data_IF_294540203745
#
_entry.id   IF_294540203745
#
_cell.length_a   1.000
_cell.length_b   1.000
_cell.length_c   1.000
_cell.angle_alpha   90.00
_cell.angle_beta   90.00
_cell.angle_gamma   90.00
#
_symmetry.space_group_name_H-M   'P 1'
#
loop_
_entity.id
_entity.type
_entity.pdbx_description
1 polymer ?
#
# COMPACT_ATOMS: atom_id res chain seq x y z
N UNK A 1 55.77 7.35 -0.23
CA UNK A 1 54.70 7.44 1.34
C UNK A 1 53.56 8.20 1.55
N UNK A 2 54.06 9.57 1.09
CA UNK A 2 52.62 10.15 1.18
C UNK A 2 51.35 9.64 -0.18
N UNK A 3 52.43 9.69 -1.58
CA UNK A 3 50.94 9.31 -2.43
C UNK A 3 50.32 7.87 -2.24
N UNK A 4 51.42 7.12 -1.34
CA UNK A 4 50.81 5.11 -1.24
C UNK A 4 49.54 5.66 -0.27
N UNK A 5 49.74 6.43 0.58
CA UNK A 5 48.35 6.51 1.41
C UNK A 5 47.09 7.86 0.74
N UNK A 6 47.23 8.39 0.16
CA UNK A 6 46.17 8.95 -0.81
C UNK A 6 45.93 8.19 -1.70
N UNK A 7 46.48 6.91 -2.50
CA UNK A 7 45.94 6.24 -3.45
C UNK A 7 45.16 5.08 -2.56
N UNK A 8 45.52 4.73 -1.26
CA UNK A 8 44.65 4.39 -0.47
C UNK A 8 43.15 4.57 0.32
N UNK A 9 43.58 5.20 0.51
CA UNK A 9 42.02 6.54 0.63
C UNK A 9 41.37 6.18 0.12
N UNK A 10 41.81 7.04 -1.62
CA UNK A 10 40.83 6.74 -2.72
C UNK A 10 40.22 5.65 -3.13
N UNK A 11 40.80 4.70 -2.95
CA UNK A 11 40.21 3.17 -3.47
C UNK A 11 39.36 2.95 -2.31
N UNK A 12 39.38 2.99 -0.91
CA UNK A 12 38.01 3.14 0.08
C UNK A 12 37.35 4.07 -0.01
N UNK A 13 37.28 5.40 -0.60
CA UNK A 13 36.15 6.07 -0.88
C UNK A 13 35.41 5.34 -2.11
N UNK A 14 36.10 5.18 -3.32
CA UNK A 14 35.71 4.15 -4.47
C UNK A 14 34.69 3.21 -4.19
N UNK A 15 35.40 2.20 -3.19
CA UNK A 15 34.42 0.89 -2.40
C UNK A 15 33.39 1.54 -1.86
N UNK A 16 33.43 2.91 -0.65
CA UNK A 16 31.68 3.22 -0.10
C UNK A 16 31.11 3.90 -1.08
N UNK A 17 31.44 4.39 -2.07
CA UNK A 17 31.17 5.05 -3.20
C UNK A 17 30.08 4.23 -3.88
N UNK A 18 30.71 2.94 -4.68
CA UNK A 18 30.32 2.11 -5.33
C UNK A 18 29.25 0.83 -4.28
N UNK A 19 29.29 0.96 -2.76
CA UNK A 19 28.26 0.41 -2.02
C UNK A 19 27.04 1.21 -1.67
N UNK A 20 27.01 2.47 -1.55
CA UNK A 20 26.10 3.38 -1.57
C UNK A 20 24.94 3.40 -2.66
N UNK A 21 25.90 3.58 -3.92
CA UNK A 21 25.30 3.56 -5.19
C UNK A 21 24.05 1.97 -5.42
N UNK A 22 24.51 0.65 -4.83
CA UNK A 22 24.09 -0.32 -4.57
C UNK A 22 22.94 0.05 -3.30
N UNK A 23 23.30 0.64 -2.42
CA UNK A 23 22.31 0.58 -1.18
C UNK A 23 21.24 1.39 -1.78
N UNK A 24 21.29 2.16 -2.31
CA UNK A 24 20.36 3.43 -3.33
C UNK A 24 19.15 2.68 -4.42
N UNK A 25 19.78 1.87 -4.76
CA UNK A 25 19.03 0.86 -5.80
C UNK A 25 18.07 -0.03 -4.95
N UNK A 26 18.78 -0.95 -4.29
CA UNK A 26 18.18 -1.87 -3.34
C UNK A 26 16.78 -0.75 -2.72
N UNK A 27 16.87 0.04 -2.29
CA UNK A 27 16.13 0.58 -1.61
C UNK A 27 14.98 1.10 -2.65
N UNK A 28 15.09 1.21 -3.70
CA UNK A 28 14.45 2.05 -4.89
C UNK A 28 13.62 0.83 -5.33
N UNK A 29 14.46 -0.57 -5.96
CA UNK A 29 13.44 -1.41 -6.09
C UNK A 29 12.34 -2.22 -4.65
N UNK A 30 12.93 -2.00 -3.78
CA UNK A 30 11.97 -2.31 -2.77
C UNK A 30 10.66 -1.50 -2.68
N UNK A 31 11.00 0.21 -2.88
CA UNK A 31 9.91 1.19 -2.48
C UNK A 31 9.17 0.69 -3.89
N UNK A 32 9.25 0.57 -5.29
CA UNK A 32 8.69 0.45 -6.21
C UNK A 32 7.64 -1.25 -5.94
N UNK A 33 8.45 -2.20 -5.68
CA UNK A 33 7.60 -3.49 -5.43
C UNK A 33 6.61 -3.34 -3.96
N UNK A 34 6.61 -2.13 -2.89
CA UNK A 34 5.85 -2.09 -2.10
C UNK A 34 4.79 -1.30 -2.62
N UNK A 35 4.67 -0.32 -3.76
CA UNK A 35 3.74 0.50 -4.66
C UNK A 35 3.15 -0.31 -5.42
N UNK A 36 3.93 -1.24 -6.53
CA UNK A 36 2.89 -2.47 -7.27
C UNK A 36 2.24 -3.13 -6.69
N UNK A 37 3.31 -3.18 -5.15
CA UNK A 37 1.72 -4.57 -4.35
C UNK A 37 0.33 -3.42 -3.75
N UNK A 38 0.72 -2.32 -3.15
CA UNK A 38 -0.74 -1.51 -2.94
C UNK A 38 -1.34 -1.33 -4.25
N UNK A 39 -1.04 -1.11 -5.26
CA UNK A 39 -1.89 -0.63 -6.50
C UNK A 39 -2.68 -1.85 -6.76
N UNK A 40 -1.79 -3.09 -6.47
CA UNK A 40 -2.66 -4.79 -6.64
C UNK A 40 -4.17 -4.76 -5.78
N UNK A 41 -3.70 -4.22 -4.76
CA UNK A 41 -4.78 -4.37 -3.03
C UNK A 41 -5.44 -3.34 -3.72
N UNK A 42 -5.15 -2.12 -3.73
CA UNK A 42 -6.55 -1.30 -3.86
C UNK A 42 -7.19 -1.53 -5.40
N UNK A 43 -6.82 -2.39 -6.34
CA UNK A 43 -7.87 -2.86 -7.06
C UNK A 43 -8.76 -4.14 -6.76
N UNK A 44 -8.34 -5.45 -5.74
CA UNK A 44 -9.24 -6.10 -5.19
C UNK A 44 -10.46 -5.38 -3.55
N UNK A 45 -9.36 -4.58 -3.24
CA UNK A 45 -10.37 -3.85 -2.17
C UNK A 45 -11.59 -3.07 -2.73
N UNK A 46 -11.06 -2.06 -4.01
CA UNK A 46 -12.51 -1.66 -4.84
C UNK A 46 -13.26 -2.10 -5.00
N UNK A 47 -13.51 -3.60 -5.67
CA UNK A 47 -14.11 -4.54 -6.40
C UNK A 47 -14.88 -5.25 -4.64
N UNK A 48 -14.34 -5.61 -3.89
CA UNK A 48 -14.84 -5.55 -2.34
C UNK A 48 -15.89 -4.96 -1.63
N UNK A 49 -15.36 -3.76 -1.91
CA UNK A 49 -16.29 -2.11 -1.80
C UNK A 49 -17.53 -2.13 -2.14
N UNK A 50 -16.99 -2.54 -3.82
CA UNK A 50 -18.27 -2.64 -4.61
C UNK A 50 -19.53 -3.72 -4.22
N UNK A 51 -19.02 -4.78 -4.22
CA UNK A 51 -19.88 -6.14 -3.32
C UNK A 51 -20.60 -5.67 -2.85
N UNK A 52 -19.85 -5.47 -1.24
CA UNK A 52 -20.51 -5.18 -0.04
C UNK A 52 -21.74 -3.58 -0.36
N UNK A 53 -21.42 -2.76 -0.84
CA UNK A 53 -21.98 -1.47 -0.83
C UNK A 53 -23.35 -1.79 -1.87
N UNK A 54 -22.98 -2.97 -2.97
CA UNK A 54 -24.96 -3.15 -3.71
C UNK A 54 -25.55 -3.90 -2.01
N UNK A 55 -24.89 -5.06 -1.15
CA UNK A 55 -25.47 -5.99 -0.06
C UNK A 55 -26.19 -4.48 0.41
N UNK A 56 -24.99 -3.65 0.78
CA UNK A 56 -26.08 -2.82 2.16
C UNK A 56 -26.86 -1.93 1.02
N UNK A 57 -26.90 -1.32 -0.12
CA UNK A 57 -28.26 -1.12 -1.07
C UNK A 57 -29.66 -1.78 -0.89
N UNK A 58 -29.24 -3.24 -1.06
CA UNK A 58 -30.75 -3.93 -1.58
C UNK A 58 -30.92 -4.38 0.67
N UNK A 59 -29.89 -4.22 1.26
CA UNK A 59 -30.84 -4.19 2.65
C UNK A 59 -31.86 -3.85 3.18
N UNK A 60 -32.44 -2.64 2.99
CA UNK A 60 -33.74 -2.28 3.80
C UNK A 60 -34.77 -3.01 2.83
N UNK A 61 -34.60 -3.28 1.65
CA UNK A 61 -36.10 -4.14 1.24
C UNK A 61 -36.10 -5.55 1.35
N UNK A 62 -34.63 -6.27 1.46
CA UNK A 62 -34.74 -7.64 2.10
C UNK A 62 -34.73 -7.76 3.56
N UNK A 63 -34.53 -6.32 4.43
CA UNK A 63 -35.30 -6.57 5.93
C UNK A 63 -36.38 -6.87 5.80
N UNK A 64 -37.45 -6.33 5.15
CA UNK A 64 -38.68 -6.34 5.73
C UNK A 64 -39.01 -7.92 5.16
N UNK A 65 -38.20 -8.68 4.57
CA UNK A 65 -39.31 -9.95 4.50
C UNK A 65 -37.93 -11.56 5.39
N UNK A 66 -37.34 -10.71 6.15
CA UNK A 66 -36.83 -11.46 6.89
C UNK A 66 -37.27 -11.92 8.24
N UNK A 67 -37.31 -13.44 8.87
CA UNK A 67 -38.32 -13.45 9.78
C UNK A 67 -36.44 -12.91 11.19
N UNK A 68 -35.68 -13.06 11.24
CA UNK A 68 -34.56 -13.07 12.10
C UNK A 68 -33.75 -11.58 11.58
N UNK A 69 -34.91 -10.60 11.87
CA UNK A 69 -34.25 -9.07 12.11
C UNK A 69 -33.66 -8.40 12.75
N UNK A 70 -33.19 -8.68 14.04
CA UNK A 70 -32.02 -8.30 14.50
C UNK A 70 -30.53 -8.92 14.68
N UNK A 71 -30.48 -10.28 14.03
CA UNK A 71 -29.41 -11.32 13.56
C UNK A 71 -28.94 -10.27 11.98
N UNK A 72 -30.47 -9.91 11.03
CA UNK A 72 -29.71 -9.63 10.01
C UNK A 72 -29.18 -7.97 10.05
N UNK A 73 -29.85 -7.31 11.11
CA UNK A 73 -29.49 -5.67 10.84
C UNK A 73 -28.01 -5.78 11.80
N UNK A 74 -27.71 -6.86 13.02
CA UNK A 74 -26.04 -6.87 13.16
C UNK A 74 -25.43 -7.52 11.75
N UNK A 75 -25.93 -7.98 11.14
CA UNK A 75 -25.01 -8.08 9.67
C UNK A 75 -24.80 -7.13 9.08
N UNK A 76 -25.84 -6.52 9.18
CA UNK A 76 -25.71 -5.24 8.05
C UNK A 76 -24.76 -4.35 8.78
N UNK A 77 -24.78 -4.01 9.54
CA UNK A 77 -23.67 -3.21 10.73
C UNK A 77 -22.26 -3.63 10.61
N UNK A 78 -22.12 -5.01 10.47
CA UNK A 78 -20.94 -5.30 10.34
C UNK A 78 -20.08 -5.30 9.10
N UNK A 79 -21.10 -5.19 7.67
CA UNK A 79 -20.93 -4.91 6.67
C UNK A 79 -20.47 -3.03 6.40
N UNK A 80 -21.02 -2.33 6.95
CA UNK A 80 -20.84 -0.95 7.33
C UNK A 80 -19.35 -0.85 7.70
N UNK A 81 -18.71 -1.78 8.63
CA UNK A 81 -17.95 -1.57 9.43
C UNK A 81 -16.43 -2.03 8.79
N UNK A 82 -16.76 -2.85 8.27
CA UNK A 82 -15.84 -3.56 7.23
C UNK A 82 -15.52 -2.75 5.95
N UNK A 83 -16.44 -2.05 5.55
CA UNK A 83 -16.56 -1.18 4.53
C UNK A 83 -15.18 0.39 5.21
N UNK A 84 -15.89 0.58 6.14
CA UNK A 84 -15.11 1.89 6.51
C UNK A 84 -13.34 1.28 6.94
N UNK A 85 -12.98 0.31 6.56
CA UNK A 85 -11.93 -0.08 7.37
C UNK A 85 -11.11 -0.53 5.91
N UNK A 86 -11.99 -0.90 4.76
CA UNK A 86 -11.66 -0.98 3.23
C UNK A 86 -11.48 0.57 2.90
N UNK A 87 -12.39 1.54 3.01
CA UNK A 87 -12.07 2.94 2.98
C UNK A 87 -10.27 3.07 3.47
N UNK A 88 -10.12 3.40 4.94
CA UNK A 88 -8.88 3.26 5.58
C UNK A 88 -7.99 2.43 5.13
N UNK A 89 -7.87 1.46 4.90
CA UNK A 89 -7.18 0.80 3.80
C UNK A 89 -6.60 0.96 2.26
N UNK A 90 -7.59 1.68 1.65
CA UNK A 90 -7.31 1.76 0.31
C UNK A 90 -6.61 3.78 0.42
N UNK A 91 -6.96 4.51 1.46
CA UNK A 91 -6.38 5.41 1.89
C UNK A 91 -4.81 5.50 2.28
N UNK A 92 -4.18 4.26 3.53
CA UNK A 92 -2.36 4.06 3.45
C UNK A 92 -2.29 3.54 2.09
N UNK A 93 -2.88 2.82 1.13
CA UNK A 93 -2.19 2.49 -0.12
C UNK A 93 -1.67 3.11 -0.93
N UNK A 94 -3.06 4.25 -1.28
CA UNK A 94 -2.99 5.68 -2.25
C UNK A 94 -1.91 6.29 -1.55
N UNK A 95 -1.42 5.99 -0.35
CA UNK A 95 0.01 7.35 0.53
C UNK A 95 0.92 6.46 0.26
N UNK A 96 1.23 5.27 -0.01
CA UNK A 96 2.42 4.16 -0.04
C UNK A 96 2.73 4.34 -1.99
N UNK A 97 1.74 4.60 -2.44
CA UNK A 97 1.93 4.57 -3.82
C UNK A 97 2.16 6.37 -4.30
N UNK A 98 1.81 7.37 -3.76
CA UNK A 98 2.20 8.76 -3.82
C UNK A 98 3.15 8.90 -3.46
N UNK A 99 3.72 8.04 -2.25
CA UNK A 99 5.36 8.62 -1.69
C UNK A 99 6.20 7.79 -2.68
N UNK A 100 5.84 6.45 -3.47
CA UNK A 100 6.99 6.54 -4.65
C UNK A 100 6.94 6.70 -5.76
N UNK A 101 5.64 7.96 -6.33
CA UNK A 101 5.82 8.43 -7.17
C UNK A 101 6.44 9.96 -7.27
N UNK A 102 6.79 10.01 -6.21
CA UNK A 102 7.56 11.36 -5.76
C UNK A 102 9.04 11.12 -5.79
N UNK A 103 9.41 9.47 -5.20
CA UNK A 103 11.00 9.02 -5.01
C UNK A 103 11.15 8.95 -6.69
N UNK A 104 10.31 9.03 -7.50
CA UNK A 104 10.32 8.34 -8.92
C UNK A 104 10.83 9.48 -9.77
N UNK A 105 10.26 11.15 -9.50
CA UNK A 105 10.34 12.32 -9.56
C UNK A 105 11.88 12.36 -9.48
N UNK A 106 12.13 12.57 -8.22
CA UNK A 106 13.98 12.92 -8.21
C UNK A 106 15.03 12.00 -8.30
N UNK A 107 14.43 11.06 -9.29
CA UNK A 107 15.70 10.12 -9.81
C UNK A 107 15.70 10.57 -11.45
#
# INVERSE_FOLDING_TARGET
>A
MTNDKIISELKGLNAEYEDLVKEEEARFQKEKELSERAVAQNIKLAELKASIEEKLLAAPEERKTKFFKDTFDGLVKDYSKYLSQIDEKIAENNEIVSNFEKIQKIR
#
